data_IF_899051397629
#
_entry.id   IF_899051397629
#
_cell.length_a   1.000
_cell.length_b   1.000
_cell.length_c   1.000
_cell.angle_alpha   90.00
_cell.angle_beta   90.00
_cell.angle_gamma   90.00
#
_symmetry.space_group_name_H-M   'P 1'
#
loop_
_entity.id
_entity.type
_entity.pdbx_description
1 polymer ?
#
# COMPACT_ATOMS: atom_id res chain seq x y z
N UNK A 1 12.48 40.55 34.04
CA UNK A 1 11.94 39.42 35.14
C UNK A 1 10.40 39.31 35.52
N UNK A 2 9.71 38.32 35.22
CA UNK A 2 9.46 37.18 35.67
C UNK A 2 9.10 36.14 34.18
N UNK A 3 9.20 35.25 33.82
CA UNK A 3 9.60 33.72 33.90
C UNK A 3 8.14 33.03 34.47
N UNK A 4 8.05 32.05 32.80
CA UNK A 4 7.09 31.33 33.46
C UNK A 4 5.90 31.00 32.01
N UNK A 5 6.17 30.15 31.10
CA UNK A 5 5.61 29.33 30.59
C UNK A 5 6.11 28.57 30.28
N UNK A 6 5.42 27.06 31.27
CA UNK A 6 5.46 25.79 31.53
C UNK A 6 4.80 25.12 29.99
N UNK A 7 5.85 24.39 29.18
CA UNK A 7 5.19 24.13 28.19
C UNK A 7 4.50 22.62 28.66
N UNK A 8 3.45 22.02 28.62
CA UNK A 8 3.20 20.99 28.22
C UNK A 8 3.69 19.91 27.80
N UNK A 9 4.36 19.16 28.55
CA UNK A 9 5.72 17.73 28.50
C UNK A 9 4.08 16.97 27.18
N UNK A 10 4.37 16.43 26.18
CA UNK A 10 3.85 15.58 25.42
C UNK A 10 3.97 14.16 26.14
N UNK A 11 2.97 13.83 26.63
CA UNK A 11 3.35 12.47 27.02
C UNK A 11 2.89 10.82 26.00
N UNK A 12 3.85 10.45 25.78
CA UNK A 12 3.63 9.62 24.70
C UNK A 12 2.59 8.89 25.23
N UNK A 13 1.45 8.54 24.30
CA UNK A 13 0.19 8.10 24.97
C UNK A 13 0.63 6.25 24.24
N UNK A 14 1.47 5.64 23.35
CA UNK A 14 2.18 4.45 23.11
C UNK A 14 2.01 3.32 23.82
N UNK A 15 2.28 4.00 25.03
CA UNK A 15 2.92 3.59 26.32
C UNK A 15 1.91 2.63 27.19
N UNK A 16 0.52 2.03 26.67
CA UNK A 16 -0.41 1.49 27.48
C UNK A 16 -0.80 0.14 26.80
N UNK A 17 -0.11 -0.54 25.29
CA UNK A 17 -0.70 -1.54 24.77
C UNK A 17 0.51 -2.89 25.87
N UNK A 18 -0.45 -2.93 26.73
CA UNK A 18 0.46 -4.20 27.76
C UNK A 18 -0.22 -5.22 26.67
N UNK A 19 0.44 -6.30 26.30
CA UNK A 19 0.58 -7.69 25.81
C UNK A 19 -0.90 -8.35 27.03
N UNK A 20 -2.30 -8.25 26.79
CA UNK A 20 -2.84 -9.46 27.74
C UNK A 20 -2.56 -10.57 26.67
N UNK A 21 -1.19 -11.12 27.56
CA UNK A 21 -1.23 -12.39 27.46
C UNK A 21 -1.89 -13.11 28.07
N UNK A 22 -2.93 -14.02 27.09
CA UNK A 22 -3.76 -14.44 27.88
C UNK A 22 -4.53 -15.38 26.09
N UNK A 23 -4.45 -16.61 26.15
CA UNK A 23 -5.16 -17.48 25.35
C UNK A 23 -5.18 -17.87 23.47
N UNK A 24 -4.27 -17.41 23.22
CA UNK A 24 -4.17 -17.85 22.19
C UNK A 24 -2.77 -19.38 21.74
N UNK A 25 -3.19 -20.19 21.74
CA UNK A 25 -1.75 -21.44 22.11
C UNK A 25 -0.84 -20.92 20.73
N UNK A 26 0.44 -20.38 20.43
CA UNK A 26 1.21 -20.27 19.88
C UNK A 26 1.87 -22.03 18.92
N UNK A 27 0.99 -21.89 17.86
CA UNK A 27 1.52 -22.75 17.12
C UNK A 27 2.94 -22.53 16.17
N UNK A 28 3.47 -22.10 16.93
CA UNK A 28 5.27 -22.10 16.42
C UNK A 28 5.37 -23.81 15.91
N UNK A 29 4.77 -24.29 15.27
CA UNK A 29 5.53 -25.65 14.64
C UNK A 29 6.74 -24.68 13.88
N UNK A 30 7.58 -25.09 14.20
CA UNK A 30 8.85 -24.62 13.35
C UNK A 30 9.41 -25.38 12.18
N UNK A 31 8.39 -24.16 11.20
CA UNK A 31 8.44 -24.53 9.77
C UNK A 31 10.40 -24.84 9.50
N UNK A 32 10.73 -25.47 9.36
CA UNK A 32 12.45 -25.79 8.98
C UNK A 32 12.19 -25.82 7.75
N UNK A 33 12.02 -24.31 7.67
CA UNK A 33 12.49 -23.60 5.77
C UNK A 33 13.55 -24.17 5.72
N UNK A 34 13.57 -25.20 4.69
CA UNK A 34 14.93 -25.75 4.17
C UNK A 34 15.76 -24.30 3.38
N UNK A 35 16.74 -24.75 3.78
CA UNK A 35 17.31 -23.46 3.53
C UNK A 35 17.44 -22.97 2.02
N UNK A 36 16.96 -22.14 1.54
CA UNK A 36 16.92 -21.97 0.33
C UNK A 36 18.29 -21.53 -0.23
N UNK A 37 18.62 -22.27 -1.07
CA UNK A 37 20.13 -22.40 -1.77
C UNK A 37 20.30 -20.94 -1.91
N UNK A 38 20.96 -20.10 -1.47
CA UNK A 38 21.47 -18.74 -1.54
C UNK A 38 22.09 -18.48 -3.02
N UNK A 39 21.13 -18.20 -3.80
CA UNK A 39 22.07 -17.67 -4.89
C UNK A 39 22.77 -16.84 -4.84
N UNK A 40 24.07 -16.72 -5.50
CA UNK A 40 24.79 -15.37 -5.08
C UNK A 40 24.23 -14.57 -5.84
N UNK A 41 24.26 -13.35 -5.81
CA UNK A 41 23.49 -12.13 -6.11
C UNK A 41 24.44 -11.61 -7.33
N UNK A 42 24.04 -11.34 -8.72
CA UNK A 42 25.01 -10.99 -9.64
C UNK A 42 25.85 -9.91 -9.09
N UNK A 43 27.03 -9.63 -9.26
CA UNK A 43 28.07 -8.27 -8.88
C UNK A 43 27.81 -7.35 -10.49
N UNK A 44 26.74 -6.74 -11.05
CA UNK A 44 26.17 -5.99 -11.54
C UNK A 44 24.94 -4.98 -11.07
N UNK A 45 24.95 -4.34 -11.79
CA UNK A 45 23.30 -3.49 -11.77
C UNK A 45 22.04 -4.33 -12.20
N UNK A 46 21.35 -4.98 -11.53
CA UNK A 46 19.95 -4.86 -11.84
C UNK A 46 18.54 -4.07 -12.36
N UNK A 47 17.25 -4.55 -12.35
CA UNK A 47 16.54 -3.66 -12.52
C UNK A 47 15.75 -3.11 -11.11
N UNK A 48 16.35 -3.92 -10.22
CA UNK A 48 16.13 -2.79 -8.88
C UNK A 48 16.96 -3.00 -8.10
N UNK A 49 17.00 -2.03 -6.87
CA UNK A 49 18.22 -1.98 -5.74
C UNK A 49 18.48 -3.54 -5.49
N UNK A 50 19.71 -3.86 -5.37
CA UNK A 50 20.04 -5.13 -4.53
C UNK A 50 20.96 -4.61 -3.37
N UNK A 51 21.25 -5.83 -2.63
CA UNK A 51 22.56 -5.16 -1.48
C UNK A 51 23.98 -5.13 -1.60
N UNK A 52 24.02 -5.84 -3.17
CA UNK A 52 25.53 -5.37 -3.82
C UNK A 52 25.19 -4.12 -4.43
N UNK A 53 24.53 -3.46 -5.11
CA UNK A 53 24.87 -2.04 -5.56
C UNK A 53 24.04 -1.01 -4.44
N UNK A 54 23.42 -1.33 -4.15
CA UNK A 54 22.58 -0.72 -3.03
C UNK A 54 22.61 -0.66 -1.71
N UNK A 55 24.01 -0.83 -0.80
CA UNK A 55 24.33 -1.10 0.46
C UNK A 55 23.49 -0.15 1.53
N UNK A 56 23.81 0.98 0.94
CA UNK A 56 23.04 1.88 1.82
C UNK A 56 21.59 2.41 1.83
N UNK A 57 20.65 1.19 1.14
CA UNK A 57 19.33 0.54 0.90
C UNK A 57 18.80 -0.51 1.71
N UNK A 58 19.60 -1.46 1.32
CA UNK A 58 19.38 -2.76 1.46
C UNK A 58 20.32 -3.62 2.21
N UNK A 59 20.17 -4.46 3.04
CA UNK A 59 20.95 -5.40 3.78
C UNK A 59 21.25 -6.98 3.07
N UNK A 60 22.10 -7.51 3.17
CA UNK A 60 22.37 -8.92 2.98
C UNK A 60 20.96 -9.72 3.46
N UNK A 61 20.60 -10.30 2.19
CA UNK A 61 19.15 -11.36 2.86
C UNK A 61 17.84 -10.49 2.22
N UNK A 62 17.92 -9.06 2.36
CA UNK A 62 16.64 -8.62 1.75
C UNK A 62 16.30 -8.19 0.59
N UNK A 63 15.36 -8.61 0.17
CA UNK A 63 14.27 -8.07 -1.42
C UNK A 63 14.66 -6.72 -1.52
N UNK A 64 13.46 -6.02 -0.74
CA UNK A 64 12.95 -4.74 -0.45
C UNK A 64 13.59 -3.94 1.05
N UNK A 65 13.62 -2.87 1.34
CA UNK A 65 13.83 -2.61 2.08
C UNK A 65 13.38 -2.54 3.53
N UNK A 66 14.26 -3.39 4.13
CA UNK A 66 13.47 -4.22 5.71
C UNK A 66 12.73 -5.71 5.40
N UNK A 67 12.56 -6.43 4.56
CA UNK A 67 11.73 -7.13 3.62
C UNK A 67 12.51 -8.18 3.40
N UNK A 68 12.79 -9.41 4.44
CA UNK A 68 13.95 -10.58 3.20
C UNK A 68 13.58 -11.54 2.74
N UNK A 69 14.13 -12.35 2.19
CA UNK A 69 13.81 -13.67 0.95
C UNK A 69 12.50 -14.20 2.16
N UNK A 70 12.85 -14.83 2.96
CA UNK A 70 12.13 -15.60 4.42
C UNK A 70 10.98 -15.11 4.54
N UNK A 71 10.77 -13.49 4.74
CA UNK A 71 9.20 -12.94 4.81
C UNK A 71 8.23 -13.00 3.30
N UNK A 72 9.13 -13.21 2.27
CA UNK A 72 8.45 -13.47 0.80
C UNK A 72 8.24 -14.88 1.24
N UNK A 73 9.12 -15.88 1.27
CA UNK A 73 8.84 -16.98 1.09
C UNK A 73 7.32 -17.37 1.69
N UNK A 74 7.31 -17.11 3.50
CA UNK A 74 6.37 -17.15 4.16
C UNK A 74 5.30 -16.59 3.94
N UNK A 75 5.24 -15.45 2.93
CA UNK A 75 3.79 -15.09 2.52
C UNK A 75 3.49 -15.89 1.74
N UNK A 76 4.11 -16.23 0.29
CA UNK A 76 3.99 -17.26 -0.68
C UNK A 76 3.37 -18.72 -0.33
N UNK A 77 3.97 -19.21 1.31
CA UNK A 77 3.51 -20.17 1.95
C UNK A 77 2.28 -20.08 2.61
N UNK A 78 1.98 -19.21 3.48
CA UNK A 78 0.19 -18.38 3.84
C UNK A 78 -0.50 -18.56 2.84
N UNK A 79 -0.31 -18.11 1.67
CA UNK A 79 -0.97 -18.21 0.39
C UNK A 79 -1.43 -19.74 0.20
N UNK A 80 -0.66 -20.23 -0.33
CA UNK A 80 -0.40 -22.00 -0.64
C UNK A 80 -1.26 -22.52 1.10
N UNK A 81 -1.51 -22.18 2.31
CA UNK A 81 -2.08 -22.63 2.96
C UNK A 81 -3.40 -22.11 3.21
N UNK A 82 -4.01 -20.91 3.11
CA UNK A 82 -5.56 -20.50 2.35
C UNK A 82 -6.14 -21.22 1.50
N UNK A 83 -5.31 -21.31 0.42
CA UNK A 83 -5.85 -21.71 -0.89
C UNK A 83 -6.45 -23.45 -0.41
N UNK A 84 -5.37 -24.17 0.36
CA UNK A 84 -5.91 -25.73 0.96
C UNK A 84 -7.38 -25.75 2.03
N UNK A 85 -7.28 -24.48 2.68
CA UNK A 85 -8.46 -24.41 3.20
C UNK A 85 -9.76 -24.19 2.31
N UNK A 86 -9.49 -23.28 2.11
CA UNK A 86 -10.83 -23.12 0.66
C UNK A 86 -10.83 -24.28 -0.24
N UNK A 87 -10.19 -24.83 -0.66
CA UNK A 87 -10.23 -25.74 -1.31
C UNK A 87 -10.79 -27.42 -0.77
N UNK A 88 -11.54 -27.49 0.28
CA UNK A 88 -11.38 -28.44 1.22
C UNK A 88 -12.51 -29.67 0.57
N UNK A 89 -13.13 -29.17 -0.54
CA UNK A 89 -13.83 -30.29 -1.18
C UNK A 89 -12.70 -31.04 -2.46
N UNK A 90 -11.81 -30.46 -2.46
CA UNK A 90 -10.76 -31.01 -3.53
C UNK A 90 -9.74 -31.73 -3.25
N UNK A 91 -9.46 -32.05 -2.34
CA UNK A 91 -8.24 -32.79 -1.47
C UNK A 91 -7.93 -33.77 -2.73
N UNK A 92 -6.51 -33.30 -2.90
CA UNK A 92 -6.31 -34.33 -4.36
C UNK A 92 -5.88 -33.44 -5.47
N UNK A 93 -6.46 -32.09 -5.72
CA UNK A 93 -6.35 -31.59 -6.31
C UNK A 93 -4.87 -30.79 -6.55
N UNK A 94 -4.25 -30.48 -7.99
CA UNK A 94 -3.34 -29.39 -8.18
C UNK A 94 -3.58 -28.56 -8.39
N UNK A 95 -3.18 -27.14 -7.75
CA UNK A 95 -3.25 -26.02 -7.70
C UNK A 95 -2.44 -24.81 -8.32
N UNK A 96 -2.88 -24.22 -8.98
CA UNK A 96 -1.84 -23.20 -9.87
C UNK A 96 -2.21 -21.89 -9.17
N UNK A 97 -1.45 -20.87 -9.15
CA UNK A 97 -1.97 -19.54 -8.90
C UNK A 97 -0.85 -19.03 -9.81
N UNK A 98 -1.19 -17.83 -10.40
CA UNK A 98 -0.51 -16.65 -11.85
C UNK A 98 -1.01 -15.26 -11.23
N UNK A 99 -0.05 -14.61 -10.74
CA UNK A 99 -0.17 -13.24 -10.56
C UNK A 99 0.87 -12.08 -11.28
N UNK A 100 0.33 -11.81 -12.23
CA UNK A 100 0.82 -10.82 -12.71
C UNK A 100 1.25 -9.18 -12.37
N UNK A 101 2.25 -8.98 -12.65
CA UNK A 101 2.88 -7.54 -12.33
C UNK A 101 1.99 -6.19 -13.23
N UNK A 102 2.08 -5.07 -13.17
CA UNK A 102 1.82 -4.33 -13.72
C UNK A 102 2.90 -4.03 -14.52
N UNK A 103 2.72 -3.14 -15.65
CA UNK A 103 2.95 -2.98 -16.81
C UNK A 103 4.26 -1.43 -16.69
N UNK A 104 4.87 -0.97 -17.42
CA UNK A 104 5.18 0.25 -17.77
C UNK A 104 4.34 1.24 -18.57
N UNK A 105 3.54 2.20 -17.98
CA UNK A 105 2.93 3.02 -18.37
C UNK A 105 3.82 4.43 -19.22
N UNK A 106 2.77 4.79 -20.45
CA UNK A 106 4.02 5.87 -20.80
C UNK A 106 2.81 7.18 -20.95
N UNK A 107 3.35 8.17 -21.08
CA UNK A 107 3.03 9.29 -21.28
C UNK A 107 3.25 10.11 -22.68
N UNK A 108 4.16 9.72 -23.76
CA UNK A 108 4.42 9.40 -24.56
C UNK A 108 4.94 8.31 -25.31
N UNK A 109 5.52 8.43 -26.55
CA UNK A 109 5.76 7.10 -27.31
C UNK A 109 7.36 6.32 -26.24
N UNK A 110 7.99 6.99 -26.28
CA UNK A 110 9.24 6.85 -25.48
C UNK A 110 9.58 7.03 -23.45
N UNK A 111 8.59 8.42 -23.32
CA UNK A 111 8.32 8.43 -22.00
C UNK A 111 7.52 8.14 -21.06
N UNK A 112 8.50 7.33 -20.00
CA UNK A 112 7.64 6.20 -19.08
C UNK A 112 6.92 7.16 -18.20
N UNK A 113 5.48 6.73 -17.30
CA UNK A 113 5.67 7.80 -15.86
C UNK A 113 6.28 6.63 -14.87
N UNK A 114 6.11 7.53 -13.91
CA UNK A 114 7.05 6.59 -12.83
C UNK A 114 6.35 5.14 -12.66
N UNK A 115 7.03 4.17 -12.78
CA UNK A 115 6.49 2.76 -12.34
C UNK A 115 6.28 2.41 -10.94
N UNK A 116 5.10 1.84 -10.72
CA UNK A 116 4.76 1.70 -9.81
C UNK A 116 4.32 0.14 -9.85
N UNK A 117 4.57 -1.27 -9.03
CA UNK A 117 4.38 -2.56 -9.15
C UNK A 117 2.83 -2.61 -8.50
N UNK A 118 2.88 -3.91 -9.21
CA UNK A 118 1.30 -4.30 -8.84
C UNK A 118 1.21 -4.33 -7.10
N UNK A 119 0.64 -4.32 -6.36
CA UNK A 119 0.50 -4.65 -5.18
C UNK A 119 0.01 -6.25 -4.28
N UNK A 120 -0.54 -6.66 -5.26
CA UNK A 120 -0.45 -8.06 -5.08
C UNK A 120 1.02 -9.00 -4.99
N UNK A 121 1.90 -8.58 -6.33
CA UNK A 121 2.54 -9.21 -7.05
C UNK A 121 3.91 -8.61 -6.55
N UNK A 122 3.76 -7.41 -5.86
CA UNK A 122 5.04 -6.73 -4.86
C UNK A 122 4.72 -7.46 -3.38
N UNK A 123 3.86 -8.15 -2.97
CA UNK A 123 3.61 -8.66 -1.63
C UNK A 123 4.16 -10.10 -1.62
N UNK A 124 3.91 -10.66 -2.76
CA UNK A 124 4.83 -12.12 -3.02
C UNK A 124 5.87 -12.42 -3.29
N UNK A 125 6.27 -11.72 -4.16
CA UNK A 125 7.95 -11.53 -4.12
C UNK A 125 8.58 -10.74 -4.13
N UNK A 126 8.17 -9.23 -3.97
CA UNK A 126 8.75 -8.18 -3.67
C UNK A 126 10.08 -7.56 -5.04
N UNK A 127 9.63 -8.19 -6.33
CA UNK A 127 10.37 -8.10 -7.48
C UNK A 127 9.75 -6.66 -8.02
N UNK A 128 10.75 -5.57 -8.59
CA UNK A 128 9.93 -4.48 -8.58
C UNK A 128 10.28 -4.34 -10.27
N UNK A 129 10.36 -5.15 -11.08
CA UNK A 129 10.12 -4.79 -12.63
C UNK A 129 9.09 -5.07 -13.11
N UNK A 130 8.78 -4.35 -14.28
CA UNK A 130 7.49 -4.75 -14.93
C UNK A 130 7.15 -5.60 -15.74
N UNK A 131 6.25 -6.04 -15.86
CA UNK A 131 6.05 -6.90 -17.10
C UNK A 131 6.71 -8.68 -16.98
N UNK A 132 6.10 -9.02 -15.63
CA UNK A 132 6.09 -10.14 -15.40
C UNK A 132 5.37 -10.83 -14.59
N UNK A 133 5.98 -12.49 -14.12
CA UNK A 133 4.65 -13.07 -14.15
C UNK A 133 4.95 -14.03 -12.81
N UNK A 134 4.22 -13.88 -11.62
CA UNK A 134 4.50 -14.90 -10.13
C UNK A 134 3.54 -15.80 -10.92
N UNK A 135 4.02 -17.32 -10.50
CA UNK A 135 3.87 -18.76 -10.87
C UNK A 135 3.80 -19.75 -9.50
N UNK A 136 2.77 -19.75 -8.44
CA UNK A 136 2.80 -21.38 -7.59
C UNK A 136 2.21 -22.13 -7.90
N UNK A 137 2.79 -23.47 -7.92
CA UNK A 137 2.75 -24.72 -8.65
C UNK A 137 2.35 -25.49 -7.30
N UNK A 138 1.33 -26.01 -6.53
CA UNK A 138 1.48 -27.39 -6.17
C UNK A 138 2.07 -28.24 -6.19
N UNK A 139 3.10 -29.07 -5.58
CA UNK A 139 4.16 -29.96 -5.83
C UNK A 139 2.98 -31.43 -5.68
N UNK A 140 3.20 -31.93 -7.25
CA UNK A 140 2.48 -33.37 -7.20
C UNK A 140 2.58 -34.23 -6.21
N UNK A 141 2.08 -35.34 -5.83
CA UNK A 141 2.11 -35.79 -4.71
C UNK A 141 2.25 -35.43 -3.33
N UNK A 142 2.82 -34.00 -2.89
CA UNK A 142 2.63 -33.46 -1.82
C UNK A 142 1.46 -32.85 -1.36
N UNK A 143 1.22 -32.51 -0.03
CA UNK A 143 0.28 -32.27 0.60
C UNK A 143 0.30 -30.13 0.57
N UNK A 144 -0.48 -29.56 0.52
CA UNK A 144 -0.32 -27.94 0.19
C UNK A 144 -0.03 -27.95 1.83
N UNK A 145 0.63 -26.47 2.27
CA UNK A 145 1.32 -25.60 1.39
C UNK A 145 2.48 -25.80 0.29
N UNK A 146 2.81 -27.29 0.71
CA UNK A 146 3.87 -27.12 -0.47
C UNK A 146 3.92 -27.35 -1.94
N UNK A 147 5.32 -26.42 -2.64
CA UNK A 147 4.16 -25.38 -3.71
C UNK A 147 6.04 -25.19 -4.16
N UNK A 148 6.07 -24.78 -5.44
CA UNK A 148 7.11 -24.03 -6.39
C UNK A 148 6.91 -22.81 -6.75
N UNK A 149 7.71 -22.27 -6.26
CA UNK A 149 7.38 -20.60 -6.81
C UNK A 149 8.32 -20.33 -7.63
N UNK A 150 7.85 -19.84 -9.38
CA UNK A 150 8.31 -19.40 -10.18
C UNK A 150 8.34 -18.26 -10.77
N UNK A 151 9.04 -17.77 -11.44
CA UNK A 151 9.24 -15.74 -11.56
C UNK A 151 9.45 -15.81 -13.62
N UNK A 152 8.67 -15.39 -14.20
CA UNK A 152 8.49 -15.00 -15.68
C UNK A 152 8.61 -13.83 -15.43
N UNK A 153 10.23 -13.22 -16.49
CA UNK A 153 10.42 -12.06 -16.42
C UNK A 153 11.12 -11.41 -17.62
N UNK A 154 11.00 -10.53 -17.94
CA UNK A 154 11.70 -9.61 -19.54
C UNK A 154 13.14 -10.25 -19.46
N UNK A 155 13.83 -10.95 -21.02
CA UNK A 155 15.14 -11.45 -20.66
C UNK A 155 15.86 -10.10 -20.95
N UNK A 156 17.36 -10.21 -20.40
CA UNK A 156 18.24 -9.39 -20.72
C UNK A 156 18.44 -8.70 -22.07
N UNK A 157 18.26 -7.62 -22.61
CA UNK A 157 18.42 -7.14 -24.20
C UNK A 157 18.97 -5.91 -23.94
N UNK A 158 20.59 -5.57 -24.58
CA UNK A 158 21.45 -4.59 -24.20
C UNK A 158 20.76 -3.45 -25.19
N UNK A 159 20.11 -3.81 -25.88
CA UNK A 159 19.14 -2.36 -27.04
C UNK A 159 18.18 -1.72 -26.41
N UNK A 160 17.38 -2.59 -25.13
CA UNK A 160 16.31 -2.31 -23.96
C UNK A 160 17.13 -1.53 -22.86
N UNK A 161 18.12 -2.26 -22.67
CA UNK A 161 18.87 -1.57 -21.51
C UNK A 161 19.67 -0.40 -21.70
N UNK A 162 19.22 0.07 -23.21
CA UNK A 162 19.85 1.34 -22.97
C UNK A 162 18.74 2.54 -22.74
N UNK A 163 17.66 1.93 -23.01
CA UNK A 163 16.76 2.83 -22.81
C UNK A 163 15.92 3.00 -21.84
N UNK A 164 15.78 1.70 -21.41
CA UNK A 164 15.16 1.44 -20.07
C UNK A 164 15.88 1.22 -18.75
N UNK A 165 17.28 1.29 -18.52
CA UNK A 165 17.40 0.55 -17.71
C UNK A 165 18.00 -0.75 -17.36
N UNK A 166 18.63 -1.30 -16.23
CA UNK A 166 19.58 -2.60 -16.11
C UNK A 166 17.99 -3.47 -16.27
N UNK A 167 18.38 -4.87 -16.45
CA UNK A 167 17.39 -6.15 -16.19
C UNK A 167 18.07 -6.92 -15.52
N UNK A 168 17.48 -7.47 -14.13
CA UNK A 168 17.34 -8.74 -13.41
C UNK A 168 17.92 -9.72 -14.31
N UNK A 169 17.15 -10.22 -14.88
CA UNK A 169 17.25 -11.35 -16.27
C UNK A 169 16.57 -12.76 -14.86
N UNK A 170 16.87 -14.07 -15.46
CA UNK A 170 16.63 -14.87 -14.38
C UNK A 170 17.02 -14.84 -13.38
N UNK A 171 18.78 -14.94 -13.92
CA UNK A 171 19.78 -15.18 -12.58
C UNK A 171 19.77 -14.31 -11.29
N UNK A 172 19.16 -12.93 -11.81
CA UNK A 172 18.99 -12.19 -11.08
C UNK A 172 17.79 -12.34 -9.83
N UNK A 173 16.70 -12.49 -10.83
CA UNK A 173 15.51 -12.69 -10.23
C UNK A 173 15.46 -13.63 -9.38
N UNK A 174 15.84 -14.68 -9.55
CA UNK A 174 16.24 -16.02 -8.63
C UNK A 174 16.76 -15.32 -7.02
N UNK A 175 18.18 -15.10 -7.57
CA UNK A 175 19.19 -14.42 -6.49
C UNK A 175 18.30 -13.52 -5.68
N UNK A 176 17.62 -12.60 -6.00
CA UNK A 176 16.90 -11.08 -5.54
C UNK A 176 15.65 -11.99 -4.59
N UNK A 177 14.77 -12.46 -5.18
CA UNK A 177 13.56 -13.02 -4.87
C UNK A 177 13.58 -14.36 -4.09
N UNK A 178 14.44 -15.03 -4.51
CA UNK A 178 14.74 -16.61 -3.46
C UNK A 178 13.61 -17.33 -3.78
N UNK A 179 12.93 -16.99 -5.12
CA UNK A 179 11.99 -18.24 -5.79
C UNK A 179 12.64 -19.25 -6.47
N UNK A 180 12.07 -20.41 -6.27
CA UNK A 180 12.98 -21.66 -6.73
C UNK A 180 13.37 -21.83 -8.30
N UNK A 181 12.64 -20.94 -9.49
CA UNK A 181 12.76 -21.09 -10.98
C UNK A 181 12.58 -19.81 -11.63
N UNK A 182 13.58 -19.25 -12.41
CA UNK A 182 13.15 -18.03 -13.45
C UNK A 182 12.99 -18.62 -14.49
N UNK A 183 12.23 -18.06 -15.29
CA UNK A 183 12.41 -18.27 -16.97
C UNK A 183 12.21 -16.84 -17.86
N UNK A 184 12.06 -16.98 -18.57
CA UNK A 184 12.28 -15.50 -19.61
C UNK A 184 10.33 -15.88 -19.82
N UNK A 185 9.87 -14.50 -20.19
CA UNK A 185 8.18 -14.24 -21.25
C UNK A 185 8.43 -15.03 -22.33
N UNK A 186 8.84 -15.33 -22.93
CA UNK A 186 9.09 -15.82 -24.07
C UNK A 186 8.86 -17.60 -23.91
N UNK A 187 9.19 -18.24 -22.47
CA UNK A 187 9.63 -19.39 -22.12
C UNK A 187 8.18 -19.54 -21.47
N UNK A 188 7.15 -18.61 -20.89
CA UNK A 188 6.00 -18.60 -20.41
C UNK A 188 4.90 -19.13 -21.39
N UNK A 189 5.09 -19.04 -22.72
CA UNK A 189 4.27 -19.21 -23.51
C UNK A 189 4.63 -21.29 -24.23
N UNK A 190 5.69 -21.61 -23.58
CA UNK A 190 6.12 -23.02 -24.23
C UNK A 190 5.96 -23.73 -22.96
N UNK A 191 5.99 -23.40 -21.52
CA UNK A 191 5.28 -24.23 -20.53
C UNK A 191 3.79 -23.93 -20.41
N UNK A 192 3.60 -23.40 -20.54
CA UNK A 192 1.84 -22.90 -20.43
C UNK A 192 1.10 -24.20 -20.38
N UNK A 193 1.22 -24.87 -21.84
CA UNK A 193 0.44 -26.41 -21.79
C UNK A 193 0.85 -27.54 -20.62
N UNK A 194 2.11 -27.75 -20.40
CA UNK A 194 2.16 -28.50 -19.14
C UNK A 194 1.95 -27.87 -18.21
N UNK A 195 2.24 -26.66 -17.50
CA UNK A 195 1.63 -26.21 -16.19
C UNK A 195 0.23 -26.20 -16.04
N UNK A 196 -0.58 -26.26 -17.23
CA UNK A 196 -1.92 -26.84 -17.65
C UNK A 196 -2.38 -28.33 -17.47
N UNK A 197 -1.47 -28.84 -18.05
CA UNK A 197 -2.06 -30.35 -17.72
C UNK A 197 -1.50 -30.91 -16.35
N UNK A 198 -0.76 -30.00 -15.79
CA UNK A 198 -0.34 -30.50 -14.19
C UNK A 198 -1.37 -29.86 -13.52
N UNK A 199 -2.90 -29.06 -14.17
CA UNK A 199 -3.09 -28.25 -12.94
C UNK A 199 -4.95 -28.38 -12.69
N UNK A 200 -5.56 -28.92 -12.02
CA UNK A 200 -6.74 -29.07 -11.49
C UNK A 200 -7.15 -27.61 -11.51
N UNK A 201 -6.88 -26.63 -10.93
CA UNK A 201 -7.56 -25.66 -10.39
C UNK A 201 -6.83 -24.69 -10.69
N UNK A 202 -7.07 -23.57 -11.23
CA UNK A 202 -6.30 -22.35 -11.57
C UNK A 202 -6.83 -20.91 -10.31
N UNK A 203 -5.86 -20.22 -9.55
CA UNK A 203 -6.10 -19.04 -9.21
C UNK A 203 -5.33 -17.79 -9.76
N UNK A 204 -6.41 -17.46 -10.37
CA UNK A 204 -6.20 -16.10 -11.17
C UNK A 204 -7.12 -14.90 -11.41
N UNK A 205 -7.22 -13.61 -11.03
CA UNK A 205 -7.73 -12.43 -11.30
C UNK A 205 -8.24 -11.69 -12.47
N UNK A 206 -9.06 -12.66 -13.76
CA UNK A 206 -8.94 -12.46 -14.50
C UNK A 206 -10.19 -11.14 -15.01
N UNK A 207 -11.33 -10.81 -13.79
CA UNK A 207 -12.13 -9.90 -13.96
C UNK A 207 -11.35 -8.38 -13.79
N UNK A 208 -10.26 -8.33 -13.48
CA UNK A 208 -9.54 -7.00 -13.35
C UNK A 208 -7.91 -6.88 -13.04
N UNK A 209 -7.45 -7.15 -14.49
CA UNK A 209 -5.92 -7.54 -14.82
C UNK A 209 -5.37 -6.59 -14.48
N UNK A 210 -3.87 -6.72 -13.51
CA UNK A 210 -3.06 -5.64 -13.43
C UNK A 210 -2.40 -5.35 -14.74
N UNK A 211 -2.22 -6.61 -16.22
CA UNK A 211 -1.15 -6.01 -17.02
C UNK A 211 -2.38 -6.52 -18.37
N UNK A 212 -2.93 -5.70 -18.68
CA UNK A 212 -4.01 -5.56 -20.07
C UNK A 212 -3.38 -6.99 -20.82
N UNK A 213 -1.83 -6.48 -21.69
CA UNK A 213 -1.37 -7.35 -22.77
C UNK A 213 -1.29 -8.65 -21.78
N UNK A 214 -0.29 -8.75 -21.13
CA UNK A 214 -0.10 -10.03 -20.16
C UNK A 214 -1.37 -11.25 -20.09
N UNK A 215 -2.63 -10.39 -19.80
CA UNK A 215 -3.64 -10.90 -19.33
C UNK A 215 -4.41 -11.49 -20.86
N UNK A 216 -4.40 -11.04 -21.82
CA UNK A 216 -4.88 -10.95 -23.30
C UNK A 216 -4.11 -12.63 -23.65
N UNK A 217 -2.54 -12.87 -23.63
CA UNK A 217 -2.17 -13.91 -24.03
C UNK A 217 -2.46 -15.15 -23.42
N UNK A 218 -2.49 -14.64 -21.74
CA UNK A 218 -2.50 -15.97 -20.55
C UNK A 218 -4.27 -16.55 -20.88
N UNK A 219 -5.10 -15.03 -21.70
CA UNK A 219 -6.57 -15.50 -21.54
C UNK A 219 -7.18 -16.27 -22.75
N UNK A 220 -6.43 -15.97 -23.66
CA UNK A 220 -6.31 -16.97 -25.12
C UNK A 220 -6.29 -18.49 -24.65
N UNK A 221 -5.10 -19.08 -24.03
CA UNK A 221 -4.80 -19.90 -23.61
C UNK A 221 -5.89 -20.47 -22.67
N UNK A 222 -6.68 -19.89 -21.58
CA UNK A 222 -7.15 -20.29 -20.90
C UNK A 222 -8.72 -20.88 -21.33
N UNK A 223 -9.19 -20.16 -22.12
CA UNK A 223 -10.39 -20.56 -23.16
C UNK A 223 -10.06 -21.36 -23.85
N UNK A 224 -8.79 -21.41 -24.37
CA UNK A 224 -8.91 -23.14 -25.36
C UNK A 224 -9.19 -24.04 -24.36
N UNK A 225 -8.69 -23.59 -22.81
CA UNK A 225 -8.72 -24.83 -21.86
C UNK A 225 -9.75 -24.97 -21.52
N UNK A 226 -10.66 -24.43 -21.05
CA UNK A 226 -12.17 -24.53 -20.80
C UNK A 226 -12.67 -24.82 -21.91
N UNK A 227 -13.08 -25.03 -23.03
CA UNK A 227 -13.32 -25.88 -24.35
C UNK A 227 -12.72 -27.25 -23.81
N UNK A 228 -11.99 -27.72 -23.14
CA UNK A 228 -11.03 -28.98 -22.83
C UNK A 228 -11.27 -29.28 -21.92
N UNK A 229 -11.01 -29.21 -20.83
CA UNK A 229 -10.67 -29.43 -19.51
C UNK A 229 -11.70 -29.05 -18.56
N UNK A 230 -11.70 -29.86 -17.35
CA UNK A 230 -13.35 -29.31 -16.22
C UNK A 230 -11.94 -28.45 -15.40
N UNK A 231 -11.21 -27.42 -15.75
CA UNK A 231 -10.52 -26.64 -15.07
C UNK A 231 -11.47 -25.50 -14.16
N UNK A 232 -11.29 -25.71 -12.91
CA UNK A 232 -11.92 -24.63 -12.14
C UNK A 232 -11.05 -23.10 -12.44
N UNK A 233 -11.49 -22.11 -12.40
CA UNK A 233 -10.45 -20.63 -12.31
C UNK A 233 -11.32 -20.21 -11.21
N UNK A 234 -10.37 -19.36 -9.96
CA UNK A 234 -10.98 -18.74 -8.97
C UNK A 234 -9.94 -17.51 -9.30
N UNK A 235 -10.94 -16.48 -8.40
CA UNK A 235 -9.90 -15.52 -7.99
C UNK A 235 -9.15 -15.56 -6.92
N UNK A 236 -7.79 -15.05 -6.83
CA UNK A 236 -6.77 -14.88 -5.89
C UNK A 236 -6.46 -13.80 -4.82
N UNK A 237 -7.63 -12.84 -5.50
CA UNK A 237 -7.49 -11.24 -4.91
C UNK A 237 -8.01 -11.31 -2.96
N UNK A 238 -8.95 -12.16 -3.35
CA UNK A 238 -9.45 -11.82 -1.82
C UNK A 238 -8.43 -12.44 -0.68
N UNK A 239 -7.94 -13.70 -0.91
CA UNK A 239 -7.10 -14.64 -0.10
C UNK A 239 -5.83 -13.60 -0.43
N UNK A 240 -4.98 -13.09 -1.31
CA UNK A 240 -4.04 -12.00 -1.14
C UNK A 240 -4.53 -10.84 -0.25
N UNK A 241 -5.64 -10.36 -0.42
CA UNK A 241 -5.76 -9.31 0.43
C UNK A 241 -5.91 -9.65 2.01
N UNK A 242 -6.77 -10.86 2.28
CA UNK A 242 -6.54 -11.53 4.16
C UNK A 242 -5.45 -11.53 4.49
N UNK A 243 -4.11 -12.05 3.80
CA UNK A 243 -3.03 -12.24 4.06
C UNK A 243 -2.36 -10.51 4.46
N UNK A 244 -2.91 -9.18 3.46
CA UNK A 244 -2.19 -7.80 3.53
C UNK A 244 -2.65 -7.64 5.28
N UNK A 245 -4.06 -7.66 4.83
CA UNK A 245 -4.71 -7.04 6.13
C UNK A 245 -4.47 -6.89 7.79
N UNK A 246 -3.36 -8.10 8.04
CA UNK A 246 -2.50 -8.35 9.34
C UNK A 246 -1.06 -8.45 9.11
N UNK A 247 -0.66 -7.00 9.29
CA UNK A 247 0.48 -6.69 9.05
C UNK A 247 1.98 -7.39 9.98
N UNK A 248 3.00 -7.64 9.07
CA UNK A 248 3.86 -8.17 9.81
C UNK A 248 4.67 -6.96 11.00
N UNK A 249 5.54 -7.27 11.91
CA UNK A 249 6.33 -6.40 12.69
C UNK A 249 7.31 -5.71 11.55
N UNK A 250 7.91 -6.31 10.10
CA UNK A 250 8.95 -5.85 9.50
C UNK A 250 8.01 -4.78 8.55
N UNK A 251 6.83 -4.93 8.20
CA UNK A 251 5.67 -4.02 7.36
C UNK A 251 5.13 -2.59 8.40
N UNK A 252 5.26 -2.92 9.76
CA UNK A 252 4.85 -2.07 10.64
C UNK A 252 6.14 -1.24 10.93
N UNK A 253 6.97 -1.41 10.67
CA UNK A 253 8.32 -0.39 10.87
C UNK A 253 8.39 -0.24 9.60
N UNK A 254 8.09 -0.42 8.09
CA UNK A 254 7.97 0.39 6.98
C UNK A 254 6.91 1.34 7.26
N UNK A 255 5.42 0.96 7.49
CA UNK A 255 4.45 2.13 7.83
C UNK A 255 4.78 2.88 8.63
N UNK A 256 5.62 2.88 9.48
CA UNK A 256 5.99 3.86 10.69
C UNK A 256 7.00 4.89 10.28
N UNK A 257 8.15 4.52 8.88
CA UNK A 257 9.04 4.88 8.86
C UNK A 257 8.39 6.32 7.60
N UNK A 258 7.07 5.57 7.04
CA UNK A 258 6.80 6.40 5.80
C UNK A 258 5.46 7.75 6.84
N UNK A 259 5.26 7.44 7.58
CA UNK A 259 3.90 8.15 8.92
C UNK A 259 5.13 9.08 9.27
N UNK A 260 6.62 8.73 9.51
CA UNK A 260 7.58 9.65 10.55
C UNK A 260 7.53 10.72 9.26
N UNK A 261 8.60 10.22 7.86
CA UNK A 261 8.93 11.17 6.64
C UNK A 261 7.84 12.33 6.16
N UNK A 262 6.37 11.65 6.62
CA UNK A 262 5.63 12.85 6.10
C UNK A 262 4.85 13.82 7.15
N UNK A 263 5.23 13.20 8.62
CA UNK A 263 5.02 14.43 9.65
C UNK A 263 6.19 15.52 9.67
N UNK A 264 7.17 15.30 9.38
CA UNK A 264 8.55 15.34 9.40
C UNK A 264 8.10 16.95 7.57
N UNK A 265 7.41 16.65 6.98
CA UNK A 265 7.48 17.17 5.81
C UNK A 265 6.22 18.13 5.80
N UNK A 266 5.01 17.39 6.56
CA UNK A 266 4.24 18.33 7.44
C UNK A 266 4.97 19.35 8.35
N UNK A 267 5.57 19.65 8.94
CA UNK A 267 5.97 20.35 10.00
C UNK A 267 6.71 21.97 9.23
N UNK A 268 7.65 21.60 7.88
CA UNK A 268 8.50 22.32 7.18
C UNK A 268 7.83 23.01 6.25
N UNK A 269 6.52 22.20 5.83
CA UNK A 269 5.58 22.76 5.01
C UNK A 269 4.57 23.82 5.43
N UNK A 270 4.40 23.19 7.35
CA UNK A 270 3.01 24.27 7.95
C UNK A 270 4.22 26.11 8.22
N UNK A 271 5.77 25.52 8.09
CA UNK A 271 6.79 27.02 8.72
C UNK A 271 6.48 27.55 7.58
N UNK A 272 7.23 26.62 6.19
CA UNK A 272 7.07 27.60 4.75
C UNK A 272 5.61 28.41 4.59
N UNK A 273 4.21 28.35 5.32
CA UNK A 273 3.23 28.58 4.78
C UNK A 273 3.11 30.33 5.60
N UNK A 274 3.03 31.16 4.90
CA UNK A 274 3.15 32.56 4.95
C UNK A 274 2.41 33.45 3.97
N UNK A 275 0.83 33.86 4.14
CA UNK A 275 0.25 34.56 3.79
C UNK A 275 0.61 35.79 2.79
N UNK A 276 0.56 36.07 1.56
CA UNK A 276 -0.41 35.39 0.40
C UNK A 276 0.52 33.82 0.18
N UNK A 277 0.16 33.22 -0.54
CA UNK A 277 0.73 31.58 -0.81
C UNK A 277 0.03 30.95 -1.69
N UNK A 278 0.52 30.37 -2.49
CA UNK A 278 0.19 30.09 -3.84
C UNK A 278 -0.07 28.00 -3.06
N UNK A 279 -1.10 27.46 -3.23
CA UNK A 279 -1.16 26.29 -3.24
C UNK A 279 -0.07 25.23 -4.25
N UNK A 280 0.21 25.69 -5.01
CA UNK A 280 0.94 25.22 -5.88
C UNK A 280 2.36 25.13 -5.28
N UNK A 281 3.18 25.99 -4.56
CA UNK A 281 4.05 25.86 -3.55
C UNK A 281 4.10 25.13 -2.36
N UNK A 282 2.90 25.19 -1.97
CA UNK A 282 2.69 24.10 -0.77
C UNK A 282 2.66 22.52 -1.09
N UNK A 283 2.31 22.19 -2.45
CA UNK A 283 2.06 21.33 -2.62
C UNK A 283 3.69 20.65 -2.77
N UNK A 284 4.35 21.92 -3.81
CA UNK A 284 6.30 21.46 -3.85
C UNK A 284 6.94 21.16 -2.98
N UNK A 285 6.78 21.77 -2.32
CA UNK A 285 7.09 22.09 -0.82
C UNK A 285 6.89 20.98 0.28
N UNK A 286 6.13 20.34 0.08
CA UNK A 286 5.53 19.04 0.79
C UNK A 286 6.27 18.21 0.23
N UNK A 287 5.81 18.13 -1.42
CA UNK A 287 6.72 16.91 -1.97
C UNK A 287 8.26 16.59 -1.80
N UNK A 288 8.85 18.01 -2.22
CA UNK A 288 10.27 18.20 -1.88
C UNK A 288 10.97 17.83 -0.38
N UNK A 289 10.18 18.01 0.70
CA UNK A 289 10.08 17.06 1.82
C UNK A 289 10.40 15.79 2.41
N UNK A 290 9.32 15.56 1.54
CA UNK A 290 9.04 14.16 1.71
C UNK A 290 10.77 13.39 0.72
N UNK A 291 10.88 14.06 -0.07
CA UNK A 291 11.43 13.23 -1.10
C UNK A 291 13.09 13.38 -0.60
N UNK A 292 13.37 14.69 0.14
CA UNK A 292 14.53 15.11 1.06
C UNK A 292 14.69 13.93 1.54
N UNK A 293 13.84 13.18 2.39
CA UNK A 293 13.91 12.43 3.73
C UNK A 293 13.69 11.55 3.32
N UNK A 294 13.97 10.86 1.62
CA UNK A 294 14.47 9.57 1.38
C UNK A 294 13.11 8.17 1.13
N UNK A 295 11.86 9.54 1.00
CA UNK A 295 10.36 9.11 0.33
C UNK A 295 10.79 8.32 -0.97
N UNK A 296 10.28 7.58 -1.60
CA UNK A 296 10.46 7.19 -3.10
C UNK A 296 9.34 7.96 -4.15
N UNK A 297 8.51 8.63 -3.56
CA UNK A 297 7.15 9.16 -4.50
C UNK A 297 6.02 9.74 -3.51
N UNK A 298 5.64 10.46 -3.67
CA UNK A 298 3.57 10.97 -2.71
C UNK A 298 3.04 9.70 -2.71
N UNK A 299 2.05 9.19 -2.14
CA UNK A 299 1.54 8.06 -1.95
C UNK A 299 0.17 8.17 -2.53
N UNK A 300 0.00 9.79 -3.24
CA UNK A 300 -1.41 10.21 -3.93
C UNK A 300 -0.73 11.71 -4.33
N UNK A 301 -1.92 12.28 -5.48
CA UNK A 301 -1.51 13.88 -5.16
C UNK A 301 -2.34 14.39 -4.22
N UNK A 302 -1.49 15.16 -3.66
CA UNK A 302 -1.98 16.00 -2.72
C UNK A 302 -3.09 16.71 -2.38
N UNK A 303 -3.85 16.71 -1.67
CA UNK A 303 -5.16 17.86 -1.57
C UNK A 303 -4.38 18.90 -0.96
N UNK A 304 -4.18 20.13 -1.50
CA UNK A 304 -3.50 21.09 -0.68
C UNK A 304 -4.41 22.69 -1.04
N UNK A 305 -5.09 22.75 -0.40
CA UNK A 305 -6.31 23.64 -1.08
C UNK A 305 -6.35 24.70 0.39
N UNK A 306 -7.23 26.00 -0.03
CA UNK A 306 -7.35 27.08 1.26
C UNK A 306 -9.01 27.26 1.42
N UNK A 307 -9.43 27.80 2.26
CA UNK A 307 -10.93 28.39 2.41
C UNK A 307 -12.42 27.41 1.88
N UNK A 308 -12.74 27.71 1.26
CA UNK A 308 -14.03 27.46 0.89
C UNK A 308 -14.26 26.09 -0.04
N UNK A 309 -13.03 25.96 -0.58
CA UNK A 309 -12.35 25.08 -2.01
C UNK A 309 -12.33 23.64 -1.04
N UNK A 310 -11.71 23.70 0.21
CA UNK A 310 -11.46 22.67 0.79
C UNK A 310 -13.21 21.65 0.95
N UNK A 311 -14.32 22.60 0.60
CA UNK A 311 -15.72 21.34 0.41
C UNK A 311 -14.92 20.01 -0.92
N UNK A 312 -14.30 20.10 -1.65
CA UNK A 312 -13.98 19.27 -3.00
C UNK A 312 -12.85 17.94 -2.36
N UNK A 313 -13.85 17.00 -2.04
CA UNK A 313 -12.92 16.21 -1.72
C UNK A 313 -11.61 15.80 -1.97
N UNK A 314 -11.42 15.64 -3.47
CA UNK A 314 -10.36 15.14 -3.94
C UNK A 314 -9.86 16.51 -5.33
N UNK A 315 -9.71 17.68 -4.26
CA UNK A 315 -8.91 18.98 -5.27
C UNK A 315 -7.44 18.64 -5.21
N UNK A 316 -7.48 18.38 -6.94
CA UNK A 316 -6.01 18.57 -7.08
C UNK A 316 -5.02 19.78 -8.04
N UNK A 317 -6.22 20.24 -8.12
CA UNK A 317 -5.68 21.64 -9.06
C UNK A 317 -4.84 22.29 -8.51
N UNK A 318 -4.82 22.28 -7.25
CA UNK A 318 -3.47 23.85 -6.69
C UNK A 318 -3.12 24.78 -7.30
N UNK A 319 -4.06 25.79 -7.82
CA UNK A 319 -3.51 26.97 -8.93
C UNK A 319 -3.92 28.50 -8.28
N UNK A 320 -5.06 28.05 -7.09
CA UNK A 320 -5.19 29.59 -6.10
C UNK A 320 -4.31 29.71 -4.78
N UNK A 321 -4.29 31.09 -4.81
CA UNK A 321 -3.99 31.77 -3.69
C UNK A 321 -4.56 31.55 -2.79
N UNK A 322 -4.13 31.28 -1.26
CA UNK A 322 -4.23 31.26 0.06
C UNK A 322 -3.80 32.50 0.21
N UNK A 323 -5.06 33.04 1.50
CA UNK A 323 -5.27 34.71 1.49
C UNK A 323 -4.92 34.79 3.33
N UNK A 324 -4.09 35.82 3.67
CA UNK A 324 -4.27 36.41 5.26
C UNK A 324 -5.46 36.24 5.73
N UNK A 325 -5.64 35.55 6.97
CA UNK A 325 -6.74 34.89 7.47
C UNK A 325 -7.87 33.45 7.08
N UNK A 326 -7.03 33.51 5.88
CA UNK A 326 -7.80 31.40 5.26
C UNK A 326 -7.17 30.16 6.15
N UNK A 327 -7.61 29.17 6.13
CA UNK A 327 -7.22 28.11 7.06
C UNK A 327 -6.94 27.32 5.05
N UNK A 328 -5.32 26.80 5.50
CA UNK A 328 -5.27 25.58 4.96
C UNK A 328 -5.45 24.48 4.89
N UNK A 329 -5.77 23.89 4.33
CA UNK A 329 -5.63 21.93 4.55
C UNK A 329 -4.91 21.36 3.31
N UNK A 330 -4.05 20.55 4.16
CA UNK A 330 -3.31 19.50 3.57
C UNK A 330 -3.46 18.16 3.93
N UNK A 331 -4.21 17.69 2.69
CA UNK A 331 -4.15 15.62 3.15
C UNK A 331 -2.94 15.54 1.91
N UNK A 332 -2.08 14.67 2.13
CA UNK A 332 -0.80 13.90 1.97
C UNK A 332 -0.01 12.72 2.65
N UNK A 333 0.51 12.05 1.31
CA UNK A 333 1.22 11.51 2.00
C UNK A 333 2.49 10.90 1.14
N UNK A 334 3.81 10.14 1.97
CA UNK A 334 4.48 9.41 0.76
C UNK A 334 4.29 7.79 0.76
N UNK A 335 5.27 7.42 -0.11
CA UNK A 335 5.66 6.31 -0.23
C UNK A 335 7.20 5.79 -0.15
N UNK A 336 7.21 5.09 1.18
CA UNK A 336 8.69 4.69 1.73
C UNK A 336 8.77 3.36 1.74
N UNK A 337 9.40 2.35 0.25
CA UNK A 337 9.94 0.87 0.21
C UNK A 337 7.73 0.49 0.27
N UNK A 338 7.40 1.08 -0.64
CA UNK A 338 6.19 0.32 -1.06
C UNK A 338 5.05 0.80 -0.06
N UNK A 339 5.20 1.03 1.20
CA UNK A 339 4.53 1.19 2.14
C UNK A 339 4.21 2.89 2.29
N UNK A 340 2.61 3.69 2.44
CA UNK A 340 2.09 4.56 2.39
C UNK A 340 1.75 5.27 3.90
N UNK A 341 1.83 6.35 3.88
CA UNK A 341 1.49 7.26 5.08
C UNK A 341 0.31 7.90 4.26
N UNK A 342 -1.36 8.67 5.43
CA UNK A 342 -2.09 9.49 4.77
C UNK A 342 -2.34 10.19 6.11
N UNK A 343 -1.98 11.44 5.55
CA UNK A 343 -2.40 12.51 6.75
C UNK A 343 -2.94 13.82 6.24
N UNK A 344 -3.44 14.20 7.11
CA UNK A 344 -4.75 15.35 6.93
C UNK A 344 -4.24 16.24 8.16
N UNK A 345 -3.91 17.81 7.70
CA UNK A 345 -3.28 18.85 8.61
C UNK A 345 -4.20 19.88 8.06
N UNK A 346 -5.15 20.69 9.00
CA UNK A 346 -5.67 21.80 8.61
C UNK A 346 -5.04 23.33 9.84
N UNK A 347 -4.36 24.32 9.24
CA UNK A 347 -3.63 25.16 10.22
C UNK A 347 -4.73 26.98 9.79
N UNK A 348 -4.03 27.58 10.15
CA UNK A 348 -4.55 29.31 9.40
C UNK A 348 -3.00 29.61 9.06
N UNK A 349 -3.32 30.15 7.61
CA UNK A 349 -1.83 30.50 6.71
C UNK A 349 -0.94 31.49 7.42
N UNK A 350 -1.55 31.96 8.59
CA UNK A 350 -0.58 33.38 9.15
C UNK A 350 0.00 32.52 10.58
N UNK A 351 -0.29 31.29 10.94
CA UNK A 351 0.01 30.48 12.25
C UNK A 351 -1.24 31.29 13.09
N UNK A 352 -2.03 32.01 13.00
CA UNK A 352 -2.79 31.93 14.18
C UNK A 352 -4.23 32.01 14.08
N UNK A 353 -4.79 31.29 14.90
CA UNK A 353 -6.52 30.82 14.93
C UNK A 353 -6.93 32.65 15.35
N UNK A 354 -8.17 32.50 14.48
CA UNK A 354 -9.19 33.33 15.01
C UNK A 354 -10.05 32.81 16.12
N UNK A 355 -10.83 33.18 16.98
CA UNK A 355 -11.83 32.95 18.13
C UNK A 355 -12.67 31.66 17.21
N UNK A 356 -13.35 31.94 16.25
CA UNK A 356 -14.34 30.85 15.69
C UNK A 356 -13.65 29.98 14.84
N UNK A 357 -12.60 30.22 14.14
CA UNK A 357 -11.32 29.15 13.92
C UNK A 357 -10.67 27.65 15.30
N UNK A 358 -10.59 28.17 16.00
CA UNK A 358 -9.98 27.99 17.43
C UNK A 358 -11.15 27.26 17.68
N UNK A 359 -12.55 27.43 17.77
CA UNK A 359 -13.77 26.80 18.49
C UNK A 359 -13.96 25.76 17.66
N UNK A 360 -14.10 25.52 16.04
CA UNK A 360 -14.34 24.72 15.63
C UNK A 360 -13.56 23.69 15.50
N UNK A 361 -11.77 24.11 15.14
CA UNK A 361 -10.62 23.05 15.08
C UNK A 361 -10.61 22.22 16.54
N UNK A 362 -11.18 22.79 17.96
CA UNK A 362 -11.06 21.76 19.07
C UNK A 362 -12.15 21.22 19.08
N UNK A 363 -13.47 21.64 18.07
CA UNK A 363 -14.45 20.41 18.32
C UNK A 363 -14.16 19.17 17.30
N UNK A 364 -13.68 19.55 16.22
CA UNK A 364 -13.40 18.59 15.55
C UNK A 364 -12.12 17.59 16.11
N UNK A 365 -10.71 18.30 16.57
CA UNK A 365 -9.91 17.82 17.29
C UNK A 365 -10.46 16.54 18.45
N UNK A 366 -11.55 16.86 19.38
CA UNK A 366 -12.50 16.29 20.50
C UNK A 366 -12.97 15.40 20.24
N UNK A 367 -14.16 15.05 18.76
CA UNK A 367 -14.28 14.24 17.97
C UNK A 367 -13.46 13.00 17.29
N UNK A 368 -12.36 13.39 16.92
CA UNK A 368 -11.60 12.67 16.57
C UNK A 368 -10.74 11.66 17.88
N UNK A 369 -10.41 12.33 18.70
CA UNK A 369 -9.99 11.89 20.02
C UNK A 369 -11.00 10.89 20.28
N UNK A 370 -11.96 11.09 20.65
CA UNK A 370 -12.94 10.45 20.97
C UNK A 370 -12.94 8.94 20.02
N UNK A 371 -13.12 9.11 18.20
CA UNK A 371 -13.43 8.14 17.90
C UNK A 371 -12.28 7.17 17.52
N UNK A 372 -10.81 7.90 18.62
CA UNK A 372 -9.78 7.08 18.34
C UNK A 372 -9.64 6.17 19.47
N UNK A 373 -10.73 6.42 20.48
CA UNK A 373 -10.68 5.08 21.64
C UNK A 373 -12.00 3.99 21.27
N UNK A 374 -12.25 4.28 20.17
CA UNK A 374 -13.28 3.07 19.89
C UNK A 374 -12.13 2.13 18.54
N UNK A 375 -10.90 2.37 18.52
CA UNK A 375 -10.04 1.98 17.07
C UNK A 375 -9.53 0.40 17.91
N UNK A 376 -10.64 -0.89 18.21
CA UNK A 376 -10.07 -1.80 18.74
C UNK A 376 -10.55 -2.74 17.79
N UNK A 377 -9.77 -4.19 18.16
CA UNK A 377 -10.15 -5.28 17.37
C UNK A 377 -11.77 -5.77 17.23
N UNK A 378 -12.47 -5.63 16.57
CA UNK A 378 -13.49 -5.90 16.32
C UNK A 378 -14.51 -4.98 15.67
N UNK A 379 -14.07 -3.97 16.47
CA UNK A 379 -14.93 -2.46 15.71
C UNK A 379 -15.26 -2.63 14.01
N UNK A 380 -15.92 -2.41 13.94
CA UNK A 380 -16.19 -1.64 12.76
C UNK A 380 -16.28 -0.43 11.90
N UNK A 381 -15.77 -0.05 10.99
CA UNK A 381 -15.95 1.14 10.31
C UNK A 381 -17.19 1.81 10.50
N UNK A 382 -17.93 1.15 10.05
CA UNK A 382 -19.36 1.66 10.57
C UNK A 382 -19.97 2.51 11.42
N UNK A 383 -19.31 1.78 12.74
CA UNK A 383 -19.84 1.86 14.05
C UNK A 383 -18.76 3.19 14.22
N UNK A 384 -17.51 3.38 13.94
CA UNK A 384 -16.67 4.48 13.96
C UNK A 384 -17.59 5.55 13.66
N UNK A 385 -17.86 5.31 12.33
CA UNK A 385 -18.50 6.76 11.46
C UNK A 385 -19.85 7.25 11.83
N UNK A 386 -20.73 6.40 12.35
CA UNK A 386 -21.80 6.33 13.28
C UNK A 386 -21.62 7.30 14.20
N UNK A 387 -20.69 6.81 15.43
CA UNK A 387 -20.17 7.83 16.36
C UNK A 387 -19.72 9.30 15.80
N UNK A 388 -18.88 9.38 15.12
CA UNK A 388 -18.19 10.39 14.33
C UNK A 388 -19.28 11.12 13.80
N UNK A 389 -20.70 10.81 13.25
CA UNK A 389 -21.30 11.66 12.87
C UNK A 389 -22.38 12.27 14.09
N UNK A 390 -22.89 11.17 14.55
CA UNK A 390 -23.26 11.55 16.39
C UNK A 390 -22.83 12.73 16.64
N UNK A 391 -21.50 12.56 17.28
CA UNK A 391 -20.56 14.00 17.43
C UNK A 391 -20.52 14.83 17.11
N UNK A 392 -20.51 14.62 16.02
CA UNK A 392 -20.41 16.02 15.20
C UNK A 392 -21.67 16.75 15.17
N UNK A 393 -22.71 15.84 14.74
CA UNK A 393 -24.21 16.57 14.93
C UNK A 393 -24.29 17.57 16.21
N UNK A 394 -23.93 16.32 17.35
CA UNK A 394 -24.03 17.82 18.76
C UNK A 394 -23.11 18.69 18.57
N UNK A 395 -22.05 18.82 18.32
CA UNK A 395 -21.04 19.45 18.67
C UNK A 395 -21.39 21.02 17.63
N UNK A 396 -22.02 20.49 16.63
CA UNK A 396 -22.59 21.88 15.55
C UNK A 396 -23.84 22.21 16.39
N UNK A 397 -24.69 21.47 16.94
CA UNK A 397 -25.38 22.77 17.16
C UNK A 397 -25.29 23.21 18.91
N UNK A 398 -23.94 23.01 19.59
CA UNK A 398 -23.54 23.29 20.56
C UNK A 398 -22.74 24.85 20.30
N UNK A 399 -22.28 24.80 18.86
CA UNK A 399 -21.56 26.04 18.33
C UNK A 399 -22.54 27.24 17.77
N UNK A 400 -24.13 26.71 17.80
CA UNK A 400 -25.13 27.39 17.06
C UNK A 400 -25.37 27.06 15.67
N UNK A 401 -24.54 26.04 14.85
CA UNK A 401 -24.30 26.06 13.49
C UNK A 401 -25.34 25.28 12.81
N UNK A 402 -26.43 24.92 14.26
CA UNK A 402 -27.67 23.77 13.70
C UNK A 402 -28.99 24.37 15.10
N UNK A 403 -30.39 24.46 14.32
CA UNK A 403 -31.17 24.65 15.15
C UNK A 403 -32.40 23.90 16.19
N UNK A 404 -32.19 22.13 15.66
CA UNK A 404 -32.32 21.23 15.97
C UNK A 404 -31.56 20.35 15.44
N UNK A 405 -31.72 18.90 16.63
CA UNK A 405 -30.93 17.60 16.46
C UNK A 405 -31.21 16.47 15.41
N UNK A 406 -32.39 17.79 14.39
CA UNK A 406 -32.80 16.57 13.36
C UNK A 406 -32.38 15.70 12.52
N UNK A 407 -31.72 14.34 13.18
CA UNK A 407 -31.20 13.49 12.66
C UNK A 407 -30.88 13.22 11.10
N UNK A 408 -31.90 13.79 10.60
CA UNK A 408 -31.69 14.00 8.97
C UNK A 408 -31.14 15.00 8.01
N UNK A 409 -30.35 15.70 8.93
CA UNK A 409 -30.05 16.21 8.06
C UNK A 409 -28.20 16.12 7.48
N UNK A 410 -27.81 14.71 8.10
CA UNK A 410 -26.97 14.15 7.43
C UNK A 410 -26.91 12.75 7.01
N UNK A 411 -28.05 12.68 6.16
CA UNK A 411 -28.35 11.68 5.18
C UNK A 411 -27.58 11.90 3.56
N UNK A 412 -26.44 12.14 4.20
CA UNK A 412 -25.26 11.76 2.78
C UNK A 412 -25.33 10.57 2.54
N UNK A 413 -25.84 10.05 1.19
CA UNK A 413 -26.04 8.89 0.33
C UNK A 413 -25.18 8.33 0.69
N UNK A 414 -25.07 6.84 1.28
CA UNK A 414 -23.86 5.43 1.51
C UNK A 414 -23.08 5.68 0.43
N UNK A 415 -22.42 6.50 0.64
CA UNK A 415 -21.31 6.35 -0.73
C UNK A 415 -20.06 5.72 0.17
N UNK A 416 -19.94 4.50 -0.12
CA UNK A 416 -19.06 3.50 -0.13
C UNK A 416 -17.26 3.92 0.15
N UNK A 417 -16.58 4.61 0.35
CA UNK A 417 -15.46 4.99 0.87
C UNK A 417 -15.23 5.15 2.27
N UNK A 418 -14.72 4.65 3.35
CA UNK A 418 -14.01 5.02 4.09
C UNK A 418 -13.27 6.35 4.40
N UNK A 419 -12.52 6.86 3.13
CA UNK A 419 -12.34 8.44 2.71
C UNK A 419 -13.04 9.50 3.84
N UNK A 420 -13.84 9.24 3.87
CA UNK A 420 -15.07 9.89 3.87
C UNK A 420 -15.16 11.25 5.37
N UNK A 421 -14.11 10.02 6.43
CA UNK A 421 -13.78 10.23 7.92
C UNK A 421 -12.70 11.25 8.12
N UNK A 422 -11.76 11.29 7.26
CA UNK A 422 -10.19 12.19 6.79
C UNK A 422 -10.31 13.56 6.67
N UNK A 423 -11.73 14.03 5.87
CA UNK A 423 -12.10 15.12 5.53
C UNK A 423 -13.12 16.15 6.45
N UNK A 424 -13.44 15.99 7.37
CA UNK A 424 -13.66 16.56 8.46
C UNK A 424 -13.22 17.92 9.39
N UNK A 425 -11.70 18.05 9.03
CA UNK A 425 -11.19 19.25 8.73
C UNK A 425 -11.38 20.32 7.94
N UNK A 426 -12.83 20.28 7.39
CA UNK A 426 -13.11 20.78 5.92
C UNK A 426 -13.78 22.05 6.36
N UNK A 427 -14.07 22.54 7.83
CA UNK A 427 -15.06 23.51 8.35
C UNK A 427 -15.02 24.84 8.16
N UNK A 428 -15.26 25.40 7.36
CA UNK A 428 -15.12 27.44 7.26
C UNK A 428 -14.52 27.80 8.31
#
# INVERSE_FOLDING_TARGET
MPSLLSTPKLVPVIARLRCLSGCMPCLHRRYSLQSVPKKKIPNRYLGQPSPVTHPHLLRPGEVTPGLSQVEYALRRHKLMDLIHKEAQGHSGADHTVVVLSNPTYYMSNDIPYTFHQGNNFLYLCGFQEPDSILVLQSCSGKQLPSHKAMLFVPRRDPGRELWDGPRSGTDGAIALTGVDEAYTLEEFQHLLPKLKAETSMVWYDWMKPSHAQLHSDYRHHLTEAKARSKNKVRSVQQLIQRLRLVKSPAEIKRMQIAGKLTSEAFVETMFASKAPIDEAFLYAKFEFECRARGANILAYPPVVVGSNRSNTLHYVKNNQLIKDGEMVLLDGGCESSCYVSDITRTWPVNGRFTAPQAELYEAVLEIQRACLTLCSPGTSLENIYSMTMTLMGQKLKDLGFMKSSKENAFKVAPSSSPSMLLHFNKAK
#
